data_IF_479515356293
#
_entry.id   IF_479515356293
#
_cell.length_a   1.000
_cell.length_b   1.000
_cell.length_c   1.000
_cell.angle_alpha   90.00
_cell.angle_beta   90.00
_cell.angle_gamma   90.00
#
_symmetry.space_group_name_H-M   'P 1'
#
loop_
_entity.id
_entity.type
_entity.pdbx_description
1 polymer ?
#
# COMPACT_ATOMS: atom_id res chain seq x y z
N UNK A 1 22.83 12.83 11.85
CA UNK A 1 23.81 12.64 10.67
C UNK A 1 24.26 10.72 11.32
N UNK A 2 24.03 10.16 10.23
CA UNK A 2 24.09 8.72 10.21
C UNK A 2 25.27 8.30 9.50
N UNK A 3 26.36 7.88 10.59
CA UNK A 3 27.55 7.91 10.60
C UNK A 3 28.13 6.54 10.38
N UNK A 4 27.16 5.81 10.55
CA UNK A 4 28.24 4.40 10.42
C UNK A 4 26.45 3.38 10.36
N UNK A 5 26.64 2.74 9.16
CA UNK A 5 25.57 1.44 9.12
C UNK A 5 25.88 0.55 9.88
N UNK A 6 24.86 0.58 10.56
CA UNK A 6 24.88 -1.04 11.45
C UNK A 6 23.74 -1.65 10.77
N UNK A 7 23.71 -2.84 10.06
CA UNK A 7 22.95 -3.46 9.58
C UNK A 7 22.63 -4.79 10.30
N UNK A 8 21.86 -5.54 11.12
CA UNK A 8 21.95 -6.87 12.05
C UNK A 8 21.29 -7.91 11.28
N UNK A 9 21.90 -8.90 11.27
CA UNK A 9 21.20 -10.23 10.43
C UNK A 9 21.26 -11.29 11.32
N UNK A 10 19.26 -11.60 11.04
CA UNK A 10 18.98 -13.02 11.79
C UNK A 10 18.69 -14.07 10.76
N UNK A 11 19.11 -15.69 11.34
CA UNK A 11 18.41 -16.40 10.66
C UNK A 11 17.81 -16.93 11.73
N UNK A 12 16.21 -17.90 11.50
CA UNK A 12 15.52 -18.18 12.20
C UNK A 12 15.37 -18.03 13.29
N UNK A 13 15.70 -16.51 13.74
CA UNK A 13 15.19 -15.81 14.67
C UNK A 13 16.64 -15.78 15.95
N UNK A 14 17.31 -15.90 15.45
CA UNK A 14 18.91 -15.89 15.87
C UNK A 14 19.77 -14.70 15.06
N UNK A 15 20.22 -13.74 16.25
CA UNK A 15 21.19 -12.85 15.22
C UNK A 15 22.56 -13.33 14.93
N UNK A 16 22.89 -13.56 14.04
CA UNK A 16 23.98 -14.28 13.04
C UNK A 16 25.85 -13.57 13.19
N UNK A 17 24.57 -11.97 13.02
CA UNK A 17 26.23 -11.31 12.59
C UNK A 17 25.48 -9.81 12.04
N UNK A 18 26.40 -9.26 11.30
CA UNK A 18 26.37 -8.03 10.67
C UNK A 18 26.67 -7.68 9.52
N UNK A 19 26.24 -6.95 8.72
CA UNK A 19 26.59 -6.90 7.16
C UNK A 19 27.92 -5.63 7.18
N UNK A 20 28.55 -6.30 6.42
CA UNK A 20 30.10 -5.77 6.43
C UNK A 20 30.21 -4.88 5.18
N UNK A 21 31.12 -3.84 5.28
CA UNK A 21 31.74 -2.91 3.96
C UNK A 21 30.29 -2.84 3.12
N UNK A 22 29.40 -1.79 3.79
CA UNK A 22 27.81 -1.83 2.75
C UNK A 22 28.37 -0.55 2.17
N UNK A 23 28.29 -0.23 0.40
CA UNK A 23 28.45 0.97 0.20
C UNK A 23 27.79 2.01 -0.10
N UNK A 24 26.29 1.15 -0.06
CA UNK A 24 25.09 1.75 -0.38
C UNK A 24 24.00 0.84 0.53
N UNK A 25 23.06 1.99 1.18
CA UNK A 25 21.61 1.41 1.43
C UNK A 25 20.59 1.75 1.64
N UNK A 26 19.32 1.35 0.20
CA UNK A 26 18.41 2.34 0.26
C UNK A 26 17.24 1.50 1.72
N UNK A 27 16.62 2.07 1.94
CA UNK A 27 15.72 1.47 3.18
C UNK A 27 14.44 2.04 3.17
N UNK A 28 13.51 1.77 2.40
CA UNK A 28 12.26 2.62 2.33
C UNK A 28 11.38 1.86 3.03
N UNK A 29 10.60 1.59 4.29
CA UNK A 29 9.71 1.24 4.83
C UNK A 29 8.30 2.81 4.33
N UNK A 30 7.34 1.38 3.92
CA UNK A 30 5.92 2.24 3.56
C UNK A 30 4.74 2.14 4.48
N UNK A 31 3.79 2.99 4.65
CA UNK A 31 2.19 3.13 5.12
C UNK A 31 1.80 2.43 4.54
N UNK A 32 0.54 1.98 3.78
CA UNK A 32 0.04 1.18 2.94
C UNK A 32 0.58 0.16 2.39
N UNK A 33 1.77 -0.08 1.98
CA UNK A 33 2.67 -1.08 0.93
C UNK A 33 3.65 -1.96 2.42
N UNK A 34 4.34 -2.87 1.36
CA UNK A 34 5.05 -3.73 1.75
C UNK A 34 6.66 -2.93 2.02
N UNK A 35 6.60 -2.28 1.52
CA UNK A 35 7.98 -1.28 1.75
C UNK A 35 9.12 -2.00 0.88
N UNK A 36 10.06 -1.30 0.87
CA UNK A 36 11.56 -2.09 -0.11
C UNK A 36 12.94 -1.78 0.82
N UNK A 37 13.74 -2.67 0.18
CA UNK A 37 15.17 -1.98 0.48
C UNK A 37 16.16 -2.66 -0.23
N UNK A 38 17.16 -1.99 -1.00
CA UNK A 38 18.31 -2.33 -1.26
C UNK A 38 19.43 -1.93 -1.10
N UNK A 39 20.18 -3.41 -0.82
CA UNK A 39 21.84 -3.17 -0.18
C UNK A 39 22.78 -3.20 -1.04
N UNK A 40 23.56 -2.26 -1.38
CA UNK A 40 24.89 -2.92 -1.96
C UNK A 40 26.04 -2.86 -0.91
N UNK A 41 26.83 -4.10 -1.31
CA UNK A 41 28.13 -4.33 -0.37
C UNK A 41 29.17 -4.92 -0.99
N UNK A 42 30.41 -5.12 -0.63
CA UNK A 42 31.28 -6.34 -0.75
C UNK A 42 30.80 -7.75 -0.72
N UNK A 43 31.11 -8.60 -1.54
CA UNK A 43 30.73 -9.78 -1.75
C UNK A 43 32.18 -10.77 -0.86
N UNK A 44 32.11 -10.24 0.60
CA UNK A 44 32.97 -11.38 0.87
C UNK A 44 32.28 -12.55 1.20
N UNK A 45 33.19 -13.18 1.86
CA UNK A 45 32.84 -14.49 2.54
C UNK A 45 31.85 -14.51 3.53
N UNK A 46 31.93 -13.56 4.64
CA UNK A 46 30.95 -13.47 5.70
C UNK A 46 29.85 -12.84 4.95
N UNK A 47 29.66 -11.76 3.90
CA UNK A 47 28.17 -11.35 3.16
C UNK A 47 27.81 -12.94 2.39
N UNK A 48 28.46 -13.35 2.22
CA UNK A 48 27.51 -14.27 1.22
C UNK A 48 27.10 -15.34 1.88
N UNK A 49 27.67 -15.32 3.38
CA UNK A 49 27.16 -16.65 4.16
C UNK A 49 25.82 -15.82 5.22
N UNK A 50 25.80 -14.53 5.29
CA UNK A 50 25.06 -14.07 6.15
C UNK A 50 23.26 -13.49 5.63
N UNK A 51 23.90 -12.73 4.24
CA UNK A 51 22.91 -12.24 3.17
C UNK A 51 22.45 -13.03 2.51
N UNK A 52 21.53 -14.29 2.83
CA UNK A 52 21.31 -15.16 2.02
C UNK A 52 19.69 -15.16 2.15
N UNK A 53 18.45 -15.53 0.92
CA UNK A 53 16.97 -15.30 1.25
C UNK A 53 16.44 -15.87 2.12
N UNK A 54 15.60 -14.98 2.76
CA UNK A 54 15.12 -15.26 3.92
C UNK A 54 15.79 -14.80 5.09
N UNK A 55 17.03 -14.23 5.21
CA UNK A 55 17.42 -13.49 6.76
C UNK A 55 16.83 -12.24 6.86
N UNK A 56 16.88 -12.21 7.79
CA UNK A 56 15.78 -10.83 8.64
C UNK A 56 16.84 -9.62 8.54
N UNK A 57 16.62 -8.83 8.00
CA UNK A 57 17.69 -7.32 8.42
C UNK A 57 16.92 -5.94 9.48
N UNK A 58 17.63 -5.93 10.38
CA UNK A 58 17.26 -4.87 11.31
C UNK A 58 18.41 -3.72 11.37
N UNK A 59 17.63 -2.25 11.44
CA UNK A 59 18.59 -1.23 11.05
C UNK A 59 17.97 -0.54 12.53
N UNK A 60 19.23 -0.84 13.23
CA UNK A 60 18.94 0.24 14.54
C UNK A 60 18.10 1.76 14.61
N UNK A 61 18.73 2.84 13.32
CA UNK A 61 18.23 3.66 13.17
C UNK A 61 16.58 3.92 12.88
N UNK A 62 15.90 2.68 12.63
CA UNK A 62 14.94 2.40 12.24
C UNK A 62 14.03 1.55 13.50
N UNK A 63 14.10 2.16 14.47
CA UNK A 63 13.25 0.44 16.07
C UNK A 63 12.13 -0.21 15.36
N UNK A 64 12.03 -1.01 16.05
CA UNK A 64 11.00 -2.16 15.18
C UNK A 64 10.61 -2.11 14.34
N UNK A 65 11.76 -1.66 13.05
CA UNK A 65 11.28 -2.05 11.80
C UNK A 65 12.56 -3.47 11.01
N UNK A 66 11.78 -4.75 10.59
CA UNK A 66 13.05 -5.12 10.26
C UNK A 66 12.76 -5.13 8.48
N UNK A 67 13.36 -6.19 7.47
CA UNK A 67 13.08 -6.13 6.04
C UNK A 67 13.68 -7.80 6.26
N UNK A 68 13.17 -8.63 4.80
CA UNK A 68 13.31 -9.72 4.78
C UNK A 68 14.08 -9.93 3.53
N UNK A 69 15.74 -10.53 3.19
CA UNK A 69 16.15 -10.67 1.71
C UNK A 69 15.36 -11.90 1.26
N UNK A 70 15.02 -11.18 -0.31
CA UNK A 70 14.18 -11.91 -0.88
C UNK A 70 15.16 -12.24 -2.36
N UNK A 71 16.32 -11.21 -2.47
CA UNK A 71 17.01 -11.60 -3.63
C UNK A 71 18.26 -11.44 -3.31
N UNK A 72 19.20 -11.72 -3.68
CA UNK A 72 20.45 -12.08 -4.06
C UNK A 72 20.92 -11.96 -5.00
N UNK A 73 22.12 -10.87 -5.66
CA UNK A 73 23.15 -11.06 -6.86
C UNK A 73 24.35 -10.94 -6.35
N UNK A 74 25.20 -11.44 -6.93
CA UNK A 74 26.61 -11.42 -6.48
C UNK A 74 27.13 -11.38 -8.06
N UNK A 75 28.45 -10.67 -7.83
CA UNK A 75 29.19 -9.84 -9.03
C UNK A 75 30.49 -10.95 -8.95
N UNK A 76 31.13 -11.64 -9.07
CA UNK A 76 32.51 -12.08 -9.12
C UNK A 76 33.50 -11.40 -9.71
N UNK A 77 33.16 -10.32 -10.75
CA UNK A 77 34.23 -9.42 -11.54
C UNK A 77 34.67 -8.25 -10.64
N UNK A 78 33.43 -7.63 -10.16
CA UNK A 78 33.29 -6.29 -9.67
C UNK A 78 33.48 -6.64 -7.52
N UNK A 79 33.34 -7.90 -7.73
CA UNK A 79 33.39 -8.21 -5.87
C UNK A 79 32.41 -7.60 -4.82
N UNK A 80 31.09 -7.51 -5.55
CA UNK A 80 29.79 -6.92 -5.24
C UNK A 80 28.87 -7.50 -4.98
N UNK A 81 27.53 -7.38 -3.98
CA UNK A 81 26.75 -8.56 -3.50
C UNK A 81 25.48 -7.04 -3.74
N UNK A 82 24.06 -7.59 -4.67
CA UNK A 82 23.53 -6.15 -4.35
C UNK A 82 22.17 -7.51 -3.61
N UNK A 83 21.96 -7.12 -2.35
CA UNK A 83 20.72 -7.46 -1.55
C UNK A 83 19.15 -6.95 -1.92
N UNK A 84 18.49 -7.52 -2.08
CA UNK A 84 16.74 -6.73 -2.24
C UNK A 84 16.03 -7.60 -1.38
N UNK A 85 15.01 -6.87 -0.74
CA UNK A 85 13.82 -7.62 -0.30
C UNK A 85 13.27 -6.35 0.25
N UNK A 86 12.04 -7.04 0.90
CA UNK A 86 10.98 -5.93 1.68
C UNK A 86 10.68 -6.27 2.95
N UNK A 87 10.16 -4.98 3.87
CA UNK A 87 9.56 -5.25 5.52
C UNK A 87 9.28 -6.29 5.78
N UNK A 88 9.03 -6.71 6.55
CA UNK A 88 8.19 -7.83 7.12
C UNK A 88 6.81 -8.12 7.27
N UNK A 89 6.41 -7.20 6.33
CA UNK A 89 4.83 -7.47 5.90
C UNK A 89 4.73 -8.79 5.18
N UNK A 90 5.98 -8.11 4.05
CA UNK A 90 6.12 -9.10 2.99
C UNK A 90 5.89 -10.87 3.52
N UNK A 91 6.21 -11.09 4.80
CA UNK A 91 6.26 -13.00 5.08
C UNK A 91 4.64 -13.13 5.35
N UNK A 92 3.27 -12.54 4.93
CA UNK A 92 2.12 -12.54 4.48
C UNK A 92 2.05 -13.02 3.67
N UNK A 93 2.87 -12.75 2.23
CA UNK A 93 3.02 -13.69 0.72
C UNK A 93 2.85 -14.67 0.90
N UNK A 94 3.74 -15.40 1.55
CA UNK A 94 3.51 -16.95 2.13
C UNK A 94 2.51 -17.19 2.66
N UNK A 95 1.07 -16.83 2.49
CA UNK A 95 -0.16 -17.35 3.00
C UNK A 95 -1.17 -16.74 1.97
N UNK A 96 -2.10 -17.85 1.91
CA UNK A 96 -3.41 -17.39 0.92
C UNK A 96 -4.32 -17.54 1.75
N UNK A 97 -4.87 -16.18 1.62
CA UNK A 97 -6.25 -16.28 2.15
C UNK A 97 -7.40 -17.33 1.64
N UNK A 98 -7.67 -17.69 2.14
CA UNK A 98 -8.86 -18.86 1.56
C UNK A 98 -10.19 -18.50 2.40
N UNK A 99 -10.93 -19.23 0.89
CA UNK A 99 -12.44 -18.61 0.68
C UNK A 99 -12.63 -17.27 -0.05
N UNK A 100 -13.79 -16.42 -0.27
CA UNK A 100 -13.68 -15.48 -0.47
C UNK A 100 -14.88 -14.85 0.62
N UNK A 101 -14.81 -13.52 1.04
CA UNK A 101 -15.35 -12.68 2.27
C UNK A 101 -15.65 -11.14 1.66
N UNK A 102 -16.48 -10.54 2.02
CA UNK A 102 -16.49 -8.69 1.74
C UNK A 102 -16.62 -8.30 3.49
N UNK A 103 -15.22 -7.36 3.86
CA UNK A 103 -15.15 -6.56 4.52
C UNK A 103 -15.39 -5.54 4.36
N UNK A 104 -15.87 -4.87 5.49
CA UNK A 104 -16.72 -3.48 5.55
C UNK A 104 -15.64 -2.40 6.31
N UNK A 105 -14.57 -3.09 7.25
CA UNK A 105 -14.04 -2.72 7.97
C UNK A 105 -12.74 -3.22 8.07
N UNK A 106 -11.82 -2.55 7.66
CA UNK A 106 -10.39 -3.27 6.57
C UNK A 106 -9.58 -3.09 7.68
N UNK A 107 -9.62 -2.45 8.88
CA UNK A 107 -8.72 -2.65 9.86
C UNK A 107 -8.73 -4.27 10.76
N UNK A 108 -10.28 -4.36 11.11
CA UNK A 108 -10.84 -5.56 11.65
C UNK A 108 -10.64 -7.10 10.63
N UNK A 109 -10.85 -6.10 9.67
CA UNK A 109 -11.04 -7.78 8.09
C UNK A 109 -9.19 -8.00 8.07
N UNK A 110 -8.35 -7.22 8.07
CA UNK A 110 -7.02 -7.26 8.00
C UNK A 110 -6.14 -8.09 8.85
N UNK A 111 -6.48 -7.99 10.12
CA UNK A 111 -6.29 -8.83 11.22
C UNK A 111 -6.98 -10.13 10.94
N UNK A 112 -8.29 -10.48 10.95
CA UNK A 112 -9.07 -11.75 10.55
C UNK A 112 -8.55 -12.30 9.40
N UNK A 113 -7.89 -11.59 8.44
CA UNK A 113 -7.48 -12.61 7.14
C UNK A 113 -6.01 -13.16 7.90
N UNK A 114 -5.21 -12.46 8.29
CA UNK A 114 -3.86 -12.41 8.85
C UNK A 114 -4.18 -13.59 9.89
N UNK A 115 -4.57 -13.83 10.77
CA UNK A 115 -5.37 -14.23 12.09
C UNK A 115 -5.05 -15.76 11.27
N UNK A 116 -6.52 -16.00 10.91
CA UNK A 116 -6.82 -16.79 10.17
C UNK A 116 -6.24 -18.10 9.43
N UNK A 117 -4.98 -17.34 8.71
CA UNK A 117 -4.38 -17.71 7.75
C UNK A 117 -2.81 -18.00 7.95
N UNK A 118 -2.36 -17.76 9.51
CA UNK A 118 -1.21 -18.06 9.49
C UNK A 118 -0.50 -19.44 9.15
N UNK A 119 -0.93 -20.23 9.79
CA UNK A 119 -0.91 -21.88 9.75
C UNK A 119 0.85 -21.74 9.97
N UNK A 120 1.24 -21.49 11.01
CA UNK A 120 2.16 -21.54 11.50
C UNK A 120 3.50 -20.46 11.37
N UNK A 121 2.63 -19.39 10.76
CA UNK A 121 3.90 -18.16 10.04
C UNK A 121 4.00 -17.88 11.92
N UNK A 122 5.37 -16.95 11.66
CA UNK A 122 6.04 -16.78 13.23
C UNK A 122 5.56 -14.91 13.17
N UNK A 123 4.58 -14.65 13.00
CA UNK A 123 4.28 -13.30 13.20
C UNK A 123 2.83 -13.35 14.43
N UNK A 124 2.74 -12.32 15.16
CA UNK A 124 2.06 -12.89 16.20
C UNK A 124 0.79 -11.20 15.86
N UNK A 125 -0.63 -11.62 16.02
CA UNK A 125 -1.71 -10.89 15.08
C UNK A 125 -2.57 -10.45 16.58
N UNK A 126 -2.52 -9.11 16.13
CA UNK A 126 -3.15 -8.96 17.76
C UNK A 126 -5.00 -8.80 17.96
N UNK A 127 -5.30 -8.96 18.89
CA UNK A 127 -7.00 -9.62 18.74
C UNK A 127 -8.10 -8.28 18.23
N UNK A 128 -7.67 -6.88 18.18
CA UNK A 128 -8.11 -5.67 18.17
C UNK A 128 -6.87 -4.88 17.46
N UNK A 129 -8.16 -4.33 16.24
CA UNK A 129 -6.70 -2.86 15.47
C UNK A 129 -6.88 -1.61 16.48
N UNK A 130 -7.83 -1.11 17.39
CA UNK A 130 -8.03 -0.03 18.39
C UNK A 130 -8.74 0.76 17.83
N UNK A 131 -8.46 0.95 15.91
CA UNK A 131 -9.95 1.78 15.61
C UNK A 131 -10.63 0.98 14.38
N UNK A 132 -11.55 1.91 13.97
CA UNK A 132 -12.51 1.18 12.80
C UNK A 132 -11.97 2.08 11.22
N UNK A 133 -11.50 1.08 9.82
CA UNK A 133 -11.18 1.83 8.71
C UNK A 133 -12.54 1.34 8.13
N UNK A 134 -13.43 2.21 7.62
CA UNK A 134 -14.40 1.80 6.93
C UNK A 134 -14.10 1.50 5.06
N UNK A 135 -14.75 0.51 4.61
CA UNK A 135 -14.91 0.09 3.60
C UNK A 135 -15.52 -0.74 3.07
N UNK A 136 -15.42 -1.05 1.89
CA UNK A 136 -16.09 -2.12 0.69
C UNK A 136 -15.39 -3.03 0.15
N UNK A 137 -15.07 -3.77 0.83
CA UNK A 137 -13.36 -4.46 -0.24
C UNK A 137 -14.31 -6.36 -0.45
N UNK A 138 -14.10 -6.75 -1.13
CA UNK A 138 -13.88 -8.30 -1.37
C UNK A 138 -11.90 -8.82 -1.28
N UNK A 139 -11.79 -10.20 -0.40
CA UNK A 139 -10.83 -10.91 -0.36
C UNK A 139 -11.06 -12.22 -0.91
N UNK A 140 -10.94 -12.71 -1.68
CA UNK A 140 -10.78 -13.46 -2.12
C UNK A 140 -9.40 -14.42 -2.46
N UNK A 141 -9.41 -15.39 -2.22
CA UNK A 141 -8.02 -16.25 -2.74
C UNK A 141 -6.84 -15.80 -2.88
N UNK A 142 -6.32 -14.45 -2.40
CA UNK A 142 -5.74 -13.42 -2.57
C UNK A 142 -4.02 -13.86 -1.59
N UNK A 143 -3.13 -13.54 -1.73
CA UNK A 143 -2.27 -13.82 -0.40
C UNK A 143 -2.12 -12.54 0.36
N UNK A 144 -2.07 -12.92 2.01
CA UNK A 144 -2.70 -12.51 2.89
C UNK A 144 -1.70 -10.94 2.43
N UNK A 145 -0.65 -10.62 2.39
CA UNK A 145 0.34 -9.52 2.27
C UNK A 145 -0.49 -8.33 1.27
N UNK A 146 -1.26 -8.82 0.11
CA UNK A 146 -1.97 -8.24 -0.83
C UNK A 146 -3.34 -7.99 -0.49
N UNK A 147 -4.04 -8.80 0.34
CA UNK A 147 -4.81 -8.57 0.69
C UNK A 147 -4.96 -7.51 1.72
N UNK A 148 -3.87 -7.28 2.68
CA UNK A 148 -3.25 -6.58 3.39
C UNK A 148 -3.25 -5.42 3.07
N UNK A 149 -2.41 -5.19 1.70
CA UNK A 149 -2.25 -3.98 1.70
C UNK A 149 -3.35 -3.83 0.96
N UNK A 150 -4.34 -4.21 0.38
CA UNK A 150 -5.68 -3.64 -0.20
C UNK A 150 -6.33 -2.69 0.21
N UNK A 151 -6.48 -3.30 1.45
CA UNK A 151 -7.14 -2.87 3.14
C UNK A 151 -6.68 -2.12 3.61
N UNK A 152 -5.25 -2.17 4.02
CA UNK A 152 -5.29 -0.18 3.89
C UNK A 152 -5.27 0.60 3.23
N UNK A 153 -5.31 0.56 1.91
CA UNK A 153 -5.17 1.68 0.92
C UNK A 153 -6.63 2.16 0.94
N UNK A 154 -7.55 0.84 0.84
CA UNK A 154 -9.21 0.92 0.61
C UNK A 154 -9.72 1.90 1.88
N UNK A 155 -9.13 1.85 3.40
CA UNK A 155 -9.41 2.13 4.17
C UNK A 155 -8.81 3.77 4.80
N UNK A 156 -7.44 3.73 4.45
CA UNK A 156 -6.69 5.09 4.78
C UNK A 156 -6.12 4.67 6.10
N UNK A 157 -5.38 3.42 6.37
CA UNK A 157 -4.59 3.08 6.95
C UNK A 157 -3.25 2.57 6.94
N UNK A 158 -2.42 2.49 8.02
CA UNK A 158 -1.09 1.21 7.34
C UNK A 158 -1.16 -0.09 8.41
N UNK A 159 0.26 -0.40 7.67
CA UNK A 159 0.68 -1.44 8.63
C UNK A 159 2.06 -1.66 8.24
N UNK A 160 2.47 -2.18 9.26
CA UNK A 160 3.56 -3.37 9.47
C UNK A 160 4.11 -4.48 10.48
N UNK A 161 4.82 -5.10 10.64
CA UNK A 161 5.07 -5.92 11.12
C UNK A 161 6.14 -5.41 12.19
N UNK A 162 6.36 -5.21 13.56
CA UNK A 162 7.38 -4.87 14.17
C UNK A 162 7.90 -6.05 14.82
N UNK A 163 9.39 -5.86 14.81
CA UNK A 163 10.22 -6.60 15.21
C UNK A 163 11.23 -6.15 16.30
N UNK A 164 11.28 -7.18 17.60
CA UNK A 164 12.41 -6.76 18.19
C UNK A 164 13.64 -7.57 18.37
N UNK A 165 14.61 -6.51 18.11
CA UNK A 165 15.54 -7.25 18.41
C UNK A 165 16.34 -8.10 19.16
N UNK A 166 15.78 -8.03 20.26
CA UNK A 166 15.94 -9.06 21.85
C UNK A 166 15.31 -10.23 21.23
N UNK A 167 14.51 -10.35 21.05
CA UNK A 167 13.96 -12.18 21.24
C UNK A 167 13.39 -12.04 19.74
N UNK A 168 13.89 -11.61 18.65
CA UNK A 168 13.35 -11.53 17.58
C UNK A 168 11.93 -11.69 16.97
N UNK A 169 10.84 -11.50 17.97
CA UNK A 169 9.77 -11.52 18.30
C UNK A 169 8.82 -10.55 17.01
N UNK A 170 7.81 -10.96 16.09
CA UNK A 170 7.64 -10.34 15.00
C UNK A 170 5.86 -10.09 15.40
N UNK A 171 5.58 -8.72 15.60
CA UNK A 171 3.93 -8.45 15.54
C UNK A 171 3.95 -7.54 14.88
N UNK A 172 2.37 -8.10 14.26
CA UNK A 172 1.29 -7.08 13.20
C UNK A 172 1.29 -5.79 14.13
N UNK A 173 0.97 -4.58 13.48
CA UNK A 173 1.00 -3.33 14.19
C UNK A 173 0.10 -2.54 12.73
N UNK A 174 -1.03 -2.39 13.26
CA UNK A 174 -1.94 -1.27 12.50
C UNK A 174 -1.20 -0.12 12.42
N UNK A 175 -1.35 1.02 11.49
CA UNK A 175 -1.20 2.69 11.66
C UNK A 175 -2.21 3.48 11.35
N UNK A 176 -2.86 4.77 12.17
CA UNK A 176 -3.58 5.29 11.72
C UNK A 176 -3.47 6.45 10.95
N UNK A 177 -1.95 6.81 11.56
CA UNK A 177 -1.29 8.15 11.40
C UNK A 177 -1.84 9.51 11.82
N UNK A 178 -1.50 10.62 11.86
CA UNK A 178 -2.21 11.58 12.46
C UNK A 178 -2.20 12.79 11.61
N UNK A 179 -3.61 13.46 11.81
CA UNK A 179 -3.97 14.74 10.75
C UNK A 179 -3.21 15.50 11.22
N UNK A 180 -2.12 16.57 10.50
CA UNK A 180 -0.96 17.39 10.99
C UNK A 180 -1.26 18.95 10.09
N UNK A 181 -2.69 18.65 9.46
CA UNK A 181 -2.51 19.93 8.26
C UNK A 181 -3.68 21.04 8.81
N UNK A 182 -4.17 20.45 9.93
CA UNK A 182 -5.21 21.97 10.32
C UNK A 182 -4.17 22.85 11.22
N UNK A 183 -4.07 24.28 10.92
CA UNK A 183 -3.68 25.36 11.74
C UNK A 183 -3.98 25.53 12.88
N UNK A 184 -2.96 25.47 13.67
CA UNK A 184 -3.90 25.88 15.41
C UNK A 184 -4.20 24.98 16.13
N UNK A 185 -4.03 23.65 15.98
CA UNK A 185 -3.90 22.38 16.20
C UNK A 185 -2.29 22.14 17.20
N UNK A 186 -2.25 21.37 18.39
CA UNK A 186 -1.49 20.97 18.73
C UNK A 186 -0.67 20.39 17.91
N UNK A 187 -0.97 19.88 16.75
CA UNK A 187 -0.10 18.38 15.84
C UNK A 187 0.48 19.32 14.37
N UNK A 188 -0.22 20.37 14.30
CA UNK A 188 0.54 21.06 13.66
C UNK A 188 1.70 21.49 13.45
N UNK A 189 2.65 21.22 12.74
CA UNK A 189 4.24 21.95 12.79
C UNK A 189 4.79 22.86 11.96
N UNK A 190 4.06 22.23 10.98
CA UNK A 190 4.37 23.45 9.10
C UNK A 190 4.14 22.61 8.31
N UNK A 191 4.34 23.48 7.31
CA UNK A 191 4.12 22.93 5.69
C UNK A 191 5.15 22.50 5.02
N UNK A 192 5.20 21.28 3.81
CA UNK A 192 6.24 21.59 2.76
C UNK A 192 5.72 22.48 1.51
N UNK A 193 6.64 22.93 1.49
CA UNK A 193 6.59 23.78 0.32
C UNK A 193 7.45 24.75 -0.36
N UNK A 194 7.54 24.53 -1.80
CA UNK A 194 8.80 25.49 -2.64
C UNK A 194 9.23 26.89 -1.88
N UNK A 195 8.47 27.83 -1.63
CA UNK A 195 8.94 28.43 -0.53
C UNK A 195 9.98 28.76 0.82
N UNK A 196 9.63 27.63 1.26
CA UNK A 196 10.11 27.13 2.59
C UNK A 196 11.43 25.85 2.08
N UNK A 197 11.87 25.86 1.12
CA UNK A 197 13.00 24.98 0.41
C UNK A 197 13.12 23.44 1.05
N UNK A 198 11.64 23.20 1.36
CA UNK A 198 11.90 21.32 2.06
C UNK A 198 10.97 21.01 1.04
N UNK A 199 10.34 21.42 -0.57
CA UNK A 199 9.66 21.02 -1.63
C UNK A 199 10.65 21.36 -2.61
N UNK A 200 10.42 20.89 -3.61
CA UNK A 200 10.83 20.87 -5.04
C UNK A 200 10.80 19.73 -6.04
N UNK A 201 11.25 20.24 -7.22
CA UNK A 201 10.47 19.64 -8.65
C UNK A 201 9.04 19.33 -8.48
N UNK A 202 8.18 20.50 -8.01
CA UNK A 202 6.63 20.24 -8.06
C UNK A 202 6.04 20.59 -10.05
N UNK A 203 5.56 19.47 -9.92
CA UNK A 203 5.20 19.39 -11.44
C UNK A 203 2.90 18.74 -10.88
N UNK A 204 2.43 19.80 -11.28
CA UNK A 204 1.03 19.45 -11.18
C UNK A 204 0.49 18.80 -12.62
N UNK A 205 -0.14 18.03 -12.53
CA UNK A 205 -1.12 17.51 -13.55
C UNK A 205 -2.58 17.13 -13.56
N UNK A 206 -3.68 17.67 -14.76
CA UNK A 206 -4.84 17.92 -14.25
C UNK A 206 -4.77 16.80 -15.52
N UNK A 207 -5.45 15.61 -15.70
CA UNK A 207 -5.77 14.74 -16.73
C UNK A 207 -7.36 14.65 -16.75
N UNK A 208 -8.31 14.59 -17.93
CA UNK A 208 -9.99 14.40 -17.84
C UNK A 208 -10.20 13.41 -19.48
N UNK A 209 -8.95 13.33 -20.26
CA UNK A 209 -9.18 12.67 -21.44
C UNK A 209 -10.34 11.63 -21.40
N UNK A 210 -9.72 10.66 -20.39
CA UNK A 210 -10.65 9.53 -19.84
C UNK A 210 -12.19 9.77 -18.96
N UNK A 211 -12.24 11.20 -18.76
CA UNK A 211 -13.03 11.50 -17.64
C UNK A 211 -14.49 11.09 -18.30
N UNK A 212 -15.45 10.52 -17.25
CA UNK A 212 -16.66 9.93 -17.48
C UNK A 212 -17.41 10.10 -16.08
N UNK A 213 -18.51 10.67 -16.60
CA UNK A 213 -19.20 11.66 -14.82
C UNK A 213 -20.89 10.55 -14.85
N UNK A 214 -21.29 9.53 -16.13
CA UNK A 214 -22.39 8.53 -16.02
C UNK A 214 -22.02 7.42 -16.72
N UNK A 215 -22.21 6.28 -16.49
CA UNK A 215 -22.15 4.93 -16.62
C UNK A 215 -23.43 4.43 -17.48
N UNK A 216 -23.32 3.88 -18.77
CA UNK A 216 -24.24 3.15 -19.68
C UNK A 216 -23.88 1.43 -19.22
N UNK A 217 -24.10 0.71 -18.62
CA UNK A 217 -23.93 -0.93 -18.41
C UNK A 217 -24.71 -1.66 -19.27
N UNK A 218 -24.55 -2.58 -19.81
CA UNK A 218 -25.25 -3.72 -20.15
C UNK A 218 -25.03 -5.05 -19.79
N UNK A 219 -25.88 -5.76 -18.84
CA UNK A 219 -25.50 -7.31 -18.28
C UNK A 219 -25.21 -8.44 -19.58
N UNK A 220 -25.58 -9.75 -18.96
CA UNK A 220 -25.16 -11.11 -19.40
C UNK A 220 -26.73 -10.71 -20.88
N UNK A 221 -26.23 -11.11 -21.72
CA UNK A 221 -26.84 -11.76 -22.71
C UNK A 221 -27.54 -12.56 -23.02
N UNK A 222 -28.67 -12.46 -23.08
CA UNK A 222 -30.03 -14.36 -22.64
C UNK A 222 -29.49 -14.96 -24.13
N UNK A 223 -28.78 -15.96 -24.00
CA UNK A 223 -28.91 -16.90 -24.93
C UNK A 223 -30.48 -17.63 -25.58
N UNK A 224 -30.44 -18.54 -26.49
CA UNK A 224 -31.25 -19.07 -27.39
C UNK A 224 -32.21 -19.71 -26.23
N UNK A 225 -31.82 -20.15 -24.96
CA UNK A 225 -32.40 -21.26 -24.19
C UNK A 225 -33.25 -20.40 -22.80
N UNK A 226 -32.71 -19.10 -23.01
CA UNK A 226 -32.36 -17.90 -21.69
C UNK A 226 -33.83 -17.71 -21.51
N UNK A 227 -34.44 -17.53 -20.32
CA UNK A 227 -35.74 -17.13 -20.10
C UNK A 227 -35.69 -15.24 -19.47
N UNK A 228 -34.44 -14.81 -19.10
CA UNK A 228 -34.02 -13.21 -19.02
C UNK A 228 -34.30 -12.78 -20.08
N UNK A 229 -34.26 -11.28 -19.98
CA UNK A 229 -34.04 -10.61 -20.68
C UNK A 229 -32.80 -9.57 -20.22
N UNK A 230 -32.13 -8.90 -21.10
CA UNK A 230 -30.53 -8.21 -20.87
C UNK A 230 -31.07 -7.08 -20.39
N UNK A 231 -30.16 -7.01 -18.93
CA UNK A 231 -30.67 -5.82 -18.24
C UNK A 231 -29.65 -4.69 -18.44
N UNK A 232 -30.14 -3.63 -18.42
CA UNK A 232 -29.49 -2.35 -18.57
C UNK A 232 -29.43 -1.28 -17.43
N UNK A 233 -28.75 -0.41 -17.43
CA UNK A 233 -28.58 0.40 -15.84
C UNK A 233 -27.56 1.76 -16.17
N UNK A 234 -28.00 2.63 -15.99
CA UNK A 234 -27.71 4.11 -15.88
C UNK A 234 -27.17 4.62 -14.51
N UNK A 235 -26.12 4.92 -13.96
CA UNK A 235 -25.21 5.23 -13.10
C UNK A 235 -24.38 6.21 -13.17
N UNK A 236 -24.64 7.69 -12.19
CA UNK A 236 -23.42 8.43 -11.59
C UNK A 236 -23.97 9.57 -11.71
N UNK A 237 -23.31 10.60 -12.49
CA UNK A 237 -23.87 12.16 -12.14
C UNK A 237 -25.69 12.18 -13.38
N UNK A 238 -26.68 11.86 -12.72
CA UNK A 238 -27.53 11.81 -13.16
C UNK A 238 -28.48 13.63 -13.43
N UNK A 239 -27.53 14.33 -12.93
CA UNK A 239 -28.03 15.58 -13.30
C UNK A 239 -27.20 16.50 -14.17
N UNK A 240 -26.23 16.28 -14.56
CA UNK A 240 -25.23 16.28 -15.84
C UNK A 240 -25.96 16.19 -17.08
N UNK A 241 -26.04 17.46 -17.89
CA UNK A 241 -26.93 17.74 -19.42
C UNK A 241 -25.68 18.22 -20.29
N UNK A 242 -25.96 18.11 -21.36
CA UNK A 242 -25.11 18.81 -22.68
C UNK A 242 -23.57 18.32 -22.83
N UNK A 243 -22.26 19.38 -22.97
CA UNK A 243 -21.52 19.10 -22.76
C UNK A 243 -20.57 18.71 -21.62
N UNK A 244 -21.54 18.67 -20.20
CA UNK A 244 -20.90 18.20 -19.07
C UNK A 244 -21.36 17.14 -18.62
N UNK A 245 -22.40 16.35 -19.67
CA UNK A 245 -22.24 15.00 -19.60
C UNK A 245 -21.60 13.94 -20.46
N UNK A 246 -20.85 13.44 -19.62
CA UNK A 246 -19.74 12.58 -20.36
C UNK A 246 -20.32 10.82 -20.33
N UNK A 247 -20.58 10.04 -21.05
CA UNK A 247 -20.74 8.77 -20.66
C UNK A 247 -19.77 7.73 -21.16
N UNK A 248 -19.79 6.92 -20.31
CA UNK A 248 -19.06 5.80 -20.71
C UNK A 248 -19.83 4.34 -20.51
N UNK A 249 -19.32 3.87 -21.88
CA UNK A 249 -19.94 2.26 -22.27
C UNK A 249 -19.57 1.35 -21.32
N UNK A 250 -20.21 0.24 -20.57
CA UNK A 250 -19.40 -0.98 -19.89
C UNK A 250 -20.13 -1.94 -20.28
N UNK A 251 -19.44 -2.91 -20.97
CA UNK A 251 -20.06 -4.10 -21.44
C UNK A 251 -19.94 -5.32 -19.61
N UNK A 252 -21.14 -5.33 -18.97
CA UNK A 252 -21.03 -6.04 -17.92
C UNK A 252 -21.35 -7.47 -18.64
N UNK A 253 -21.30 -8.07 -19.35
CA UNK A 253 -21.56 -9.38 -20.45
C UNK A 253 -20.85 -10.23 -19.47
N UNK A 254 -19.90 -10.45 -18.25
CA UNK A 254 -19.09 -11.27 -17.87
C UNK A 254 -19.90 -11.29 -16.32
N UNK A 255 -20.82 -10.50 -16.16
CA UNK A 255 -21.22 -10.85 -14.80
C UNK A 255 -22.58 -11.42 -15.24
N UNK A 256 -22.41 -13.12 -14.73
CA UNK A 256 -23.35 -13.90 -15.24
C UNK A 256 -24.76 -14.35 -14.33
N UNK A 257 -25.58 -14.75 -14.74
CA UNK A 257 -26.89 -15.01 -13.84
C UNK A 257 -26.31 -16.15 -12.94
N UNK A 258 -25.81 -17.03 -13.75
CA UNK A 258 -25.25 -18.12 -12.53
C UNK A 258 -23.70 -18.16 -12.88
N UNK A 259 -23.37 -18.47 -11.48
CA UNK A 259 -21.92 -18.76 -11.35
C UNK A 259 -21.92 -19.72 -10.03
N UNK A 260 -20.55 -19.72 -10.04
CA UNK A 260 -19.93 -21.09 -9.65
C UNK A 260 -19.29 -20.33 -8.08
N UNK A 261 -19.79 -21.21 -6.93
CA UNK A 261 -19.37 -20.98 -6.07
C UNK A 261 -18.14 -22.00 -5.67
N UNK A 262 -16.88 -21.67 -4.97
CA UNK A 262 -16.16 -22.40 -4.53
C UNK A 262 -16.12 -22.59 -3.17
N UNK A 263 -16.44 -23.74 -2.10
CA UNK A 263 -16.51 -23.96 -1.09
C UNK A 263 -15.35 -24.33 -0.53
N UNK A 264 -15.82 -24.13 0.78
CA UNK A 264 -14.28 -24.22 2.05
C UNK A 264 -13.95 -25.60 1.75
N UNK A 265 -14.26 -26.24 1.61
CA UNK A 265 -13.85 -27.94 1.55
C UNK A 265 -13.01 -28.09 0.09
N UNK A 266 -13.13 -26.83 -0.69
CA UNK A 266 -12.25 -27.02 -2.13
C UNK A 266 -13.34 -27.54 -3.46
N UNK A 267 -14.94 -27.95 -2.94
CA UNK A 267 -15.77 -28.51 -4.20
C UNK A 267 -15.99 -26.84 -4.49
N UNK A 268 -16.94 -26.93 -5.79
CA UNK A 268 -17.21 -26.21 -6.18
C UNK A 268 -18.89 -26.18 -6.50
N UNK A 269 -19.98 -25.79 -6.06
CA UNK A 269 -21.65 -25.74 -6.09
C UNK A 269 -22.13 -24.25 -7.49
N UNK A 270 -22.89 -24.65 -8.01
CA UNK A 270 -23.50 -23.47 -8.60
C UNK A 270 -24.30 -22.81 -7.89
N UNK A 271 -24.61 -21.78 -8.35
CA UNK A 271 -25.66 -20.74 -7.63
C UNK A 271 -26.16 -19.63 -8.86
N UNK A 272 -27.07 -19.23 -8.31
CA UNK A 272 -27.87 -18.36 -9.65
C UNK A 272 -28.15 -17.14 -8.45
N UNK A 273 -28.01 -15.79 -9.02
CA UNK A 273 -28.63 -14.59 -8.72
C UNK A 273 -30.36 -14.64 -8.56
N UNK A 274 -30.65 -13.82 -7.53
CA UNK A 274 -32.45 -13.78 -7.78
C UNK A 274 -32.10 -12.44 -9.34
N UNK A 275 -33.06 -12.06 -8.98
CA UNK A 275 -32.89 -10.88 -10.06
C UNK A 275 -32.64 -9.38 -9.46
N UNK A 276 -32.77 -9.13 -8.45
CA UNK A 276 -32.76 -8.48 -7.19
C UNK A 276 -31.27 -8.24 -7.32
N UNK A 277 -30.28 -9.20 -6.95
CA UNK A 277 -29.51 -9.23 -6.99
C UNK A 277 -28.74 -9.30 -7.61
N UNK A 278 -28.83 -9.78 -8.90
CA UNK A 278 -27.98 -9.72 -10.49
C UNK A 278 -28.08 -8.30 -10.80
N UNK A 279 -28.60 -7.62 -10.65
CA UNK A 279 -29.36 -6.38 -11.20
C UNK A 279 -28.21 -5.58 -10.20
N UNK A 280 -28.01 -5.92 -8.84
CA UNK A 280 -26.82 -5.08 -8.40
C UNK A 280 -25.84 -5.18 -8.25
N UNK A 281 -25.34 -6.46 -8.48
CA UNK A 281 -24.32 -7.10 -9.22
C UNK A 281 -23.69 -6.20 -10.19
N UNK A 282 -24.73 -5.78 -11.39
CA UNK A 282 -24.68 -5.67 -12.70
C UNK A 282 -23.77 -3.99 -12.06
N UNK A 283 -24.87 -3.10 -11.47
CA UNK A 283 -25.06 -2.05 -10.85
C UNK A 283 -23.56 -2.01 -10.18
N UNK A 284 -23.16 -2.49 -9.44
CA UNK A 284 -21.52 -2.79 -8.44
C UNK A 284 -20.64 -2.48 -9.90
N UNK A 285 -20.51 -3.47 -10.61
CA UNK A 285 -20.12 -3.63 -11.70
C UNK A 285 -19.38 -2.03 -12.34
N UNK A 286 -20.64 -1.54 -12.92
CA UNK A 286 -20.57 -0.36 -13.43
C UNK A 286 -19.82 0.82 -12.47
N UNK A 287 -20.32 0.48 -11.39
CA UNK A 287 -19.85 1.89 -10.23
C UNK A 287 -18.29 1.64 -10.13
N UNK A 288 -17.74 0.27 -10.11
CA UNK A 288 -16.41 0.04 -10.10
C UNK A 288 -16.07 0.52 -11.77
N UNK A 289 -16.44 0.21 -12.67
CA UNK A 289 -15.84 0.56 -13.77
C UNK A 289 -15.87 2.91 -13.59
N UNK A 290 -16.97 3.22 -13.09
CA UNK A 290 -17.06 4.12 -13.20
C UNK A 290 -16.07 5.03 -12.82
N UNK A 291 -15.63 4.26 -11.48
CA UNK A 291 -14.13 4.96 -10.76
C UNK A 291 -12.99 5.13 -11.53
N UNK A 292 -12.55 3.97 -12.26
CA UNK A 292 -11.51 4.53 -12.93
C UNK A 292 -11.72 5.43 -14.15
N UNK A 293 -12.78 5.39 -14.42
CA UNK A 293 -13.04 7.02 -15.07
C UNK A 293 -13.21 8.65 -14.54
N UNK A 294 -12.00 9.10 -13.35
CA UNK A 294 -12.54 10.04 -12.61
C UNK A 294 -11.37 10.87 -13.05
N UNK A 295 -11.28 12.35 -13.55
CA UNK A 295 -10.52 13.08 -13.78
C UNK A 295 -9.46 12.62 -12.52
N UNK A 296 -8.17 12.78 -12.99
CA UNK A 296 -6.74 12.39 -11.97
C UNK A 296 -6.49 13.83 -12.32
N UNK A 297 -6.13 14.14 -10.43
CA UNK A 297 -5.25 15.35 -10.27
C UNK A 297 -3.89 14.69 -9.58
N UNK A 298 -2.88 15.21 -9.67
CA UNK A 298 -1.69 14.31 -9.72
C UNK A 298 -0.57 15.81 -9.22
N UNK A 299 0.00 15.54 -8.04
CA UNK A 299 1.38 16.61 -7.78
C UNK A 299 2.45 15.56 -8.01
N UNK A 300 3.91 15.54 -8.45
CA UNK A 300 4.65 14.72 -8.34
C UNK A 300 5.70 15.99 -7.85
N UNK A 301 5.86 16.06 -6.34
CA UNK A 301 7.53 16.50 -6.23
C UNK A 301 8.40 15.68 -4.97
N UNK A 302 9.64 16.41 -4.57
CA UNK A 302 10.45 16.10 -3.76
C UNK A 302 10.54 16.64 -2.96
N UNK A 303 10.42 15.96 -1.29
CA UNK A 303 10.18 16.52 -0.35
C UNK A 303 11.71 16.31 0.72
N UNK A 304 11.75 16.86 1.01
CA UNK A 304 13.42 17.29 1.78
C UNK A 304 12.69 17.44 3.52
N UNK A 305 13.47 16.59 4.19
CA UNK A 305 13.54 16.65 5.56
C UNK A 305 14.81 17.91 6.12
N UNK A 306 14.14 18.93 6.39
CA UNK A 306 14.81 20.02 6.07
C UNK A 306 14.10 20.75 7.41
N UNK A 307 13.34 21.69 7.64
CA UNK A 307 12.66 22.49 8.41
C UNK A 307 11.96 21.94 9.03
N UNK A 308 11.20 20.66 8.82
CA UNK A 308 9.97 19.77 9.31
C UNK A 308 11.31 18.37 9.18
N UNK A 309 11.29 17.93 10.18
CA UNK A 309 12.25 16.70 11.38
C UNK A 309 11.04 15.14 11.37
N UNK A 310 11.60 14.50 10.54
CA UNK A 310 11.35 13.30 10.54
C UNK A 310 11.36 12.74 11.84
N UNK A 311 10.36 12.29 13.06
CA UNK A 311 10.70 11.63 14.23
C UNK A 311 9.76 12.36 15.26
N UNK A 312 10.22 13.41 14.78
CA UNK A 312 9.93 15.28 15.60
C UNK A 312 8.44 15.78 15.49
N UNK A 313 8.51 16.55 13.93
CA UNK A 313 7.72 17.25 13.39
C UNK A 313 6.18 16.22 12.73
N UNK A 314 6.89 15.09 11.84
CA UNK A 314 5.86 14.08 11.38
C UNK A 314 6.53 12.65 11.35
N UNK A 315 5.76 11.82 11.18
CA UNK A 315 6.01 10.06 11.38
C UNK A 315 5.57 9.70 9.80
N UNK A 316 5.57 8.65 9.52
CA UNK A 316 5.12 7.56 8.66
C UNK A 316 3.45 7.45 8.72
N UNK A 317 2.93 8.01 7.69
CA UNK A 317 1.18 7.70 7.52
C UNK A 317 0.65 9.13 7.70
N UNK A 318 1.33 10.16 8.18
CA UNK A 318 0.73 11.62 8.81
C UNK A 318 0.25 12.07 7.50
N UNK A 319 -0.49 12.89 7.44
CA UNK A 319 -1.23 13.48 6.45
C UNK A 319 -0.46 15.37 7.37
N UNK A 320 0.01 16.07 6.05
CA UNK A 320 0.84 16.88 6.41
C UNK A 320 0.49 18.11 4.93
N UNK A 321 0.68 19.53 5.24
CA UNK A 321 -0.14 20.24 4.17
C UNK A 321 0.88 20.60 3.37
N UNK A 322 0.82 20.77 2.26
CA UNK A 322 1.78 21.03 1.24
C UNK A 322 1.11 22.03 0.44
N UNK A 323 1.99 23.10 -0.21
CA UNK A 323 2.00 24.39 -1.07
C UNK A 323 2.78 24.50 -2.22
N UNK A 324 2.71 24.50 -3.13
CA UNK A 324 3.33 25.18 -4.44
C UNK A 324 3.17 26.64 -4.36
N UNK A 325 3.56 27.28 -4.57
CA UNK A 325 2.96 28.68 -4.30
C UNK A 325 3.05 28.89 -5.95
N UNK A 326 4.07 29.10 -6.81
CA UNK A 326 4.54 29.30 -8.04
C UNK A 326 3.23 29.12 -8.98
N UNK A 327 2.08 27.68 -8.76
CA UNK A 327 1.21 27.10 -8.86
C UNK A 327 -0.38 27.55 -8.36
N UNK A 328 -0.08 28.32 -7.14
CA UNK A 328 -1.03 28.34 -6.29
C UNK A 328 -1.63 27.45 -5.58
N UNK A 329 -1.22 26.04 -5.39
CA UNK A 329 -1.65 25.05 -5.19
C UNK A 329 -1.70 25.01 -3.50
N UNK A 330 -2.52 24.61 -3.11
CA UNK A 330 -2.86 23.91 -1.86
C UNK A 330 -3.40 22.65 -2.00
N UNK A 331 -2.76 21.78 -1.08
CA UNK A 331 -3.04 20.13 -0.61
C UNK A 331 -2.57 19.77 0.45
N UNK A 332 -2.99 18.63 1.34
CA UNK A 332 -2.92 17.57 2.38
C UNK A 332 -2.76 16.66 1.20
N UNK A 333 -1.26 15.90 1.71
CA UNK A 333 -0.53 14.40 1.30
C UNK A 333 -0.36 14.00 2.48
N UNK A 334 -0.33 12.47 1.95
CA UNK A 334 0.19 11.22 2.90
C UNK A 334 1.87 11.15 3.01
N UNK A 335 2.35 11.03 4.06
CA UNK A 335 3.82 10.78 4.22
C UNK A 335 3.68 9.02 3.73
N UNK A 336 3.54 8.98 2.89
CA UNK A 336 3.37 7.49 2.34
C UNK A 336 4.22 6.59 2.72
N UNK A 337 5.69 6.90 2.27
CA UNK A 337 7.21 6.73 2.90
C UNK A 337 8.24 7.09 3.01
N UNK A 338 9.27 6.33 3.62
CA UNK A 338 10.67 7.19 4.04
C UNK A 338 11.04 6.85 3.49
N UNK A 339 12.31 6.87 2.51
CA UNK A 339 13.30 7.05 2.03
C UNK A 339 14.63 7.38 2.69
N UNK A 340 15.70 5.89 3.55
CA UNK A 340 16.64 6.24 4.23
C UNK A 340 17.49 6.20 3.23
N UNK A 341 18.57 6.54 3.18
CA UNK A 341 19.60 6.68 1.90
C UNK A 341 20.99 6.63 2.90
N UNK A 342 21.97 5.75 2.64
CA UNK A 342 23.01 5.58 2.88
C UNK A 342 24.33 5.26 2.27
N UNK A 343 24.78 6.28 2.29
CA UNK A 343 26.29 5.73 1.15
C UNK A 343 27.88 6.58 1.68
N UNK A 344 28.80 6.30 0.74
CA UNK A 344 29.81 6.69 1.31
C UNK A 344 30.67 8.07 1.92
N UNK A 345 29.34 8.70 1.44
CA UNK A 345 29.45 10.36 1.56
C UNK A 345 28.43 10.97 2.73
N UNK A 346 27.65 9.37 3.28
CA UNK A 346 26.83 10.09 4.50
C UNK A 346 25.70 9.55 4.36
N UNK A 347 24.29 10.05 4.88
CA UNK A 347 23.28 8.95 5.34
C UNK A 347 22.06 10.74 5.11
N UNK A 348 21.04 10.63 4.26
CA UNK A 348 20.17 11.46 3.90
C UNK A 348 18.62 10.70 4.16
N UNK A 349 17.50 11.92 4.35
CA UNK A 349 16.33 11.08 4.80
C UNK A 349 15.42 11.87 3.71
N UNK A 350 14.55 11.09 3.12
CA UNK A 350 13.60 11.99 2.38
C UNK A 350 12.43 11.38 2.65
N UNK A 351 11.23 12.74 3.07
CA UNK A 351 9.80 11.91 2.65
C UNK A 351 9.10 11.72 1.60
N UNK A 352 8.26 10.63 0.93
CA UNK A 352 7.57 10.38 -0.26
C UNK A 352 6.21 10.73 0.35
N UNK A 353 5.52 12.19 -0.37
CA UNK A 353 4.79 12.48 -0.35
C UNK A 353 3.65 12.02 -1.28
N UNK A 354 2.42 11.42 -0.58
CA UNK A 354 1.23 11.05 -2.13
C UNK A 354 -0.03 11.33 -1.22
N UNK A 355 -1.02 10.69 -2.26
CA UNK A 355 -2.03 10.55 -1.69
C UNK A 355 -3.12 11.93 -1.42
N UNK A 356 -2.75 12.92 -2.44
CA UNK A 356 -2.73 14.29 -2.32
C UNK A 356 -4.19 14.55 -2.70
N UNK A 357 -4.89 15.33 -1.26
CA UNK A 357 -6.12 15.85 -1.63
C UNK A 357 -5.76 17.40 -1.86
N UNK A 358 -6.38 18.04 -2.85
CA UNK A 358 -6.20 19.40 -3.21
C UNK A 358 -7.69 20.12 -2.54
N UNK A 359 -6.91 21.00 -1.69
CA UNK A 359 -8.06 22.14 -1.38
C UNK A 359 -8.11 22.97 -2.54
N UNK A 360 -9.56 23.62 -2.84
CA UNK A 360 -10.33 24.74 -3.51
C UNK A 360 -9.85 26.24 -2.77
#
# INVERSE_FOLDING_TARGET
MYDILRLYVYHDGVRVGMAESADSLQWMPAFDDLGEFKLVCAATETNRALLVPDAVLYNPDTPGLAAVVLAVEADGDNHRMTVRGRFSLCLFKRRIARGSRTITDGAAGLLEVCRTNLRGLGVAVPPAAGFTAPCEETVAWADCASAAVQLMQAGGFGGRVRFDPATAAQTLELLQGKDRSVPGTALYNGYFSTRMQNLSGAVYTQDASDYANVVLCGGEEPGENDSFTRYFCELGDMTASGNARRELWVDGSSVRHKYTVQNADGTTSDAEYSEAEYQAAVQNYARAALKNHMSTRQLKCTAANTNLIYGTDYELGDLVPVRVEELGLNAVARVASIRLIYESTGGSLQPVLDHFTFKE
#
